data_IF_820103442920
#
_entry.id   IF_820103442920
#
_cell.length_a   1.000
_cell.length_b   1.000
_cell.length_c   1.000
_cell.angle_alpha   90.00
_cell.angle_beta   90.00
_cell.angle_gamma   90.00
#
_symmetry.space_group_name_H-M   'P 1'
#
loop_
_entity.id
_entity.type
_entity.pdbx_description
1 polymer ?
#
# COMPACT_ATOMS: atom_id res chain seq x y z
N UNK A 1 -17.55 8.76 -11.52
CA UNK A 1 -17.56 9.54 -10.68
C UNK A 1 -16.47 9.47 -10.31
N UNK A 2 -15.20 10.53 -9.96
CA UNK A 2 -14.26 9.65 -8.85
C UNK A 2 -14.27 9.47 -7.38
N UNK A 3 -13.82 8.13 -7.57
CA UNK A 3 -13.85 7.65 -6.41
C UNK A 3 -12.56 8.51 -5.46
N UNK A 4 -12.72 8.92 -3.75
CA UNK A 4 -11.93 9.73 -3.70
C UNK A 4 -10.76 8.24 -2.84
N UNK A 5 -9.94 8.75 -2.80
CA UNK A 5 -8.74 7.62 -2.19
C UNK A 5 -9.06 7.11 -1.01
N UNK A 6 -8.76 6.49 -0.41
CA UNK A 6 -9.47 5.22 0.82
C UNK A 6 -8.43 6.23 1.99
N UNK A 7 -8.70 6.39 3.18
CA UNK A 7 -7.95 6.91 4.54
C UNK A 7 -6.55 5.68 4.73
N UNK A 8 -5.50 6.12 5.59
CA UNK A 8 -5.06 5.04 6.27
C UNK A 8 -5.76 4.22 6.93
N UNK A 9 -6.91 4.20 7.56
CA UNK A 9 -7.40 3.77 8.54
C UNK A 9 -8.28 2.85 7.47
N UNK A 10 -8.44 3.07 6.66
CA UNK A 10 -9.60 2.47 5.82
C UNK A 10 -8.48 1.22 5.41
N UNK A 11 -7.07 1.90 4.79
CA UNK A 11 -6.31 0.64 4.09
C UNK A 11 -5.74 -0.20 5.39
N UNK A 12 -5.55 0.14 6.52
CA UNK A 12 -5.02 -0.55 8.11
C UNK A 12 -6.14 -1.80 8.45
N UNK A 13 -7.32 -1.04 8.08
CA UNK A 13 -8.49 -1.96 7.95
C UNK A 13 -8.52 -3.45 6.74
N UNK A 14 -8.36 -2.43 6.05
CA UNK A 14 -8.79 -3.81 4.28
C UNK A 14 -7.40 -4.52 4.66
N UNK A 15 -6.14 -4.37 5.09
CA UNK A 15 -4.99 -5.37 5.13
C UNK A 15 -5.29 -6.16 6.24
N UNK A 16 -6.44 -5.96 7.08
CA UNK A 16 -6.66 -6.96 7.77
C UNK A 16 -7.76 -7.95 7.88
N UNK A 17 -8.37 -8.11 6.08
CA UNK A 17 -9.62 -8.61 5.53
C UNK A 17 -10.66 -8.17 6.49
N UNK A 18 -11.14 -6.93 6.59
CA UNK A 18 -12.37 -6.25 6.56
C UNK A 18 -12.29 -5.17 5.54
N UNK A 19 -13.99 -4.68 5.53
CA UNK A 19 -14.51 -3.96 4.36
C UNK A 19 -13.56 -3.73 2.72
N UNK A 20 -14.54 -4.21 2.13
CA UNK A 20 -14.37 -3.75 0.71
C UNK A 20 -15.16 -3.72 -0.20
N UNK A 21 -15.62 -2.28 -0.38
CA UNK A 21 -16.12 -1.57 -1.20
C UNK A 21 -15.23 -0.34 -2.34
N UNK A 22 -14.43 -0.57 -2.22
CA UNK A 22 -13.24 -0.18 -3.07
C UNK A 22 -12.08 -0.58 -3.27
N UNK A 23 -12.17 -0.72 -4.91
CA UNK A 23 -11.15 -1.61 -5.54
C UNK A 23 -9.34 -1.56 -4.65
N UNK A 24 -9.07 -0.05 -4.07
CA UNK A 24 -7.51 -0.16 -3.43
C UNK A 24 -7.69 -1.05 -2.38
N UNK A 25 -9.40 -0.76 -1.31
CA UNK A 25 -9.10 -1.66 -0.45
C UNK A 25 -9.25 -3.00 -0.44
N UNK A 26 -9.44 -3.48 -1.80
CA UNK A 26 -9.24 -5.22 -1.89
C UNK A 26 -8.23 -5.33 -2.47
N UNK A 27 -6.67 -4.27 -3.21
CA UNK A 27 -5.71 -4.90 -3.82
C UNK A 27 -4.52 -4.43 -2.54
N UNK A 28 -4.78 -3.75 -0.89
CA UNK A 28 -4.17 -3.86 -0.42
C UNK A 28 -4.27 -5.47 0.65
N UNK A 29 -5.65 -5.76 0.73
CA UNK A 29 -6.09 -6.78 1.53
C UNK A 29 -4.90 -7.98 0.66
N UNK A 30 -5.66 -7.95 -1.04
CA UNK A 30 -4.98 -9.32 -1.62
C UNK A 30 -3.01 -9.12 -1.24
N UNK A 31 -2.78 -7.94 -1.61
CA UNK A 31 -1.08 -7.38 -1.06
C UNK A 31 -1.08 -8.07 0.15
N UNK A 32 -1.49 -7.74 1.37
CA UNK A 32 -0.96 -8.43 2.67
C UNK A 32 -1.10 -9.75 2.71
N UNK A 33 -2.36 -10.76 1.97
CA UNK A 33 -2.28 -11.88 2.16
C UNK A 33 -1.14 -12.37 1.31
N UNK A 34 -0.58 -12.23 0.20
CA UNK A 34 0.32 -12.42 -0.84
C UNK A 34 1.84 -12.26 0.56
N UNK A 35 1.98 -11.19 0.79
CA UNK A 35 2.87 -11.16 2.08
C UNK A 35 3.24 -11.92 3.14
N UNK A 36 1.76 -12.67 3.65
CA UNK A 36 1.84 -13.72 4.77
C UNK A 36 1.96 -14.99 3.73
N UNK A 37 1.53 -15.14 2.42
CA UNK A 37 1.74 -16.61 1.99
C UNK A 37 3.59 -16.43 1.50
N UNK A 38 4.01 -15.13 1.17
CA UNK A 38 5.54 -15.07 1.10
C UNK A 38 6.58 -15.81 2.65
N UNK A 39 6.06 -15.12 3.36
CA UNK A 39 6.90 -15.29 4.63
C UNK A 39 6.81 -16.74 5.13
N UNK A 40 5.91 -18.08 4.45
CA UNK A 40 6.17 -18.92 4.39
C UNK A 40 6.34 -20.32 2.97
N UNK A 41 7.00 -19.22 2.22
CA UNK A 41 6.79 -19.83 1.30
C UNK A 41 8.45 -20.50 0.43
N UNK A 42 8.31 -21.15 -0.84
CA UNK A 42 9.70 -21.73 -0.92
C UNK A 42 10.38 -21.19 -2.34
N UNK A 43 11.76 -21.39 -2.39
CA UNK A 43 12.28 -20.11 -3.30
C UNK A 43 11.44 -20.35 -5.02
N UNK A 44 10.47 -21.27 -5.54
CA UNK A 44 10.12 -21.65 -6.65
C UNK A 44 8.83 -20.68 -6.39
N UNK A 45 7.97 -20.70 -5.39
CA UNK A 45 6.80 -20.38 -5.28
C UNK A 45 7.25 -18.57 -4.81
N UNK A 46 8.25 -18.42 -4.16
CA UNK A 46 8.84 -16.90 -4.54
C UNK A 46 8.83 -15.84 -5.85
N UNK A 47 9.33 -16.58 -6.64
CA UNK A 47 9.01 -15.75 -8.43
C UNK A 47 7.25 -15.90 -8.16
N UNK A 48 6.76 -17.01 -8.37
CA UNK A 48 5.09 -16.63 -8.87
C UNK A 48 4.41 -15.23 -8.05
N UNK A 49 5.36 -15.50 -6.47
CA UNK A 49 4.33 -14.47 -5.24
C UNK A 49 4.49 -13.11 -5.72
N UNK A 50 6.05 -12.76 -6.63
CA UNK A 50 6.68 -11.32 -7.15
C UNK A 50 5.81 -10.94 -8.39
N UNK A 51 5.49 -12.12 -9.00
CA UNK A 51 5.01 -11.47 -10.31
C UNK A 51 3.47 -11.45 -9.90
N UNK A 52 2.91 -11.86 -9.15
CA UNK A 52 1.29 -11.56 -8.56
C UNK A 52 1.61 -9.94 -7.53
N UNK A 53 2.50 -9.57 -7.04
CA UNK A 53 2.82 -8.67 -6.17
C UNK A 53 3.12 -7.19 -7.37
N UNK A 54 3.82 -7.55 -8.01
CA UNK A 54 3.95 -6.77 -9.29
C UNK A 54 3.05 -5.86 -9.99
N UNK A 55 1.96 -7.02 -10.59
CA UNK A 55 0.91 -7.14 -11.48
C UNK A 55 -0.18 -6.25 -10.40
N UNK A 56 -0.51 -6.47 -8.97
CA UNK A 56 -1.08 -5.91 -8.15
C UNK A 56 -0.64 -4.72 -7.87
N UNK A 57 1.14 -4.52 -7.78
CA UNK A 57 0.87 -2.88 -7.75
C UNK A 57 0.37 -1.96 -8.84
N UNK A 58 0.72 -2.39 -9.94
CA UNK A 58 0.95 -1.49 -10.99
C UNK A 58 -0.63 -1.48 -11.95
N UNK A 59 -1.45 -2.01 -11.17
CA UNK A 59 -3.11 -2.00 -11.20
C UNK A 59 -3.48 -1.04 -10.22
N UNK A 60 -2.79 -1.10 -9.21
CA UNK A 60 -2.91 0.20 -8.16
C UNK A 60 -2.66 1.30 -9.22
N UNK A 61 -1.76 1.07 -9.79
CA UNK A 61 -1.01 2.50 -9.73
C UNK A 61 -1.70 3.35 -11.21
N UNK A 62 -2.32 2.46 -12.02
CA UNK A 62 -3.17 2.72 -13.22
C UNK A 62 -4.47 3.18 -12.78
N UNK A 63 -5.21 2.66 -11.55
CA UNK A 63 -6.36 2.55 -11.34
C UNK A 63 -6.29 4.29 -10.18
N UNK A 64 -5.14 4.55 -9.45
CA UNK A 64 -4.56 5.95 -9.11
C UNK A 64 -4.96 6.95 -9.85
N UNK A 65 -3.77 6.53 -11.29
CA UNK A 65 -3.71 7.51 -12.09
C UNK A 65 -5.15 7.81 -12.87
N UNK A 66 -5.89 7.06 -13.01
CA UNK A 66 -7.11 7.21 -13.70
C UNK A 66 -8.09 7.84 -12.46
N UNK A 67 -8.00 8.22 -11.58
CA UNK A 67 -8.66 8.55 -10.37
C UNK A 67 -8.63 10.02 -10.42
N UNK A 68 -6.96 10.11 -10.56
CA UNK A 68 -6.39 12.04 -10.47
C UNK A 68 -6.45 12.69 -11.38
N UNK A 69 -7.08 14.11 -10.84
CA UNK A 69 -6.69 15.34 -11.75
C UNK A 69 -5.88 15.33 -12.34
N UNK A 70 -5.68 15.85 -13.75
CA UNK A 70 -3.98 16.24 -14.28
C UNK A 70 -3.50 17.05 -13.21
N UNK A 71 -2.78 17.04 -13.12
CA UNK A 71 -1.29 17.35 -12.54
C UNK A 71 -1.09 18.35 -12.92
N UNK A 72 -0.61 19.74 -11.72
CA UNK A 72 -0.29 20.98 -12.16
C UNK A 72 1.29 20.75 -12.52
N UNK A 73 1.33 21.47 -13.84
CA UNK A 73 2.90 20.90 -14.63
C UNK A 73 4.32 21.56 -13.90
N UNK A 74 4.04 22.31 -12.98
CA UNK A 74 5.20 22.70 -11.57
C UNK A 74 5.09 21.59 -10.30
N UNK A 75 4.08 20.94 -10.73
CA UNK A 75 4.16 19.85 -9.69
C UNK A 75 4.95 18.82 -9.28
N UNK A 76 5.90 18.73 -8.14
CA UNK A 76 7.13 18.08 -7.51
C UNK A 76 6.69 16.18 -7.97
N UNK A 77 7.34 16.07 -9.20
CA UNK A 77 7.48 14.11 -9.01
C UNK A 77 7.83 13.60 -7.56
N UNK A 78 6.71 12.16 -7.20
CA UNK A 78 7.60 11.59 -5.98
C UNK A 78 8.86 11.10 -6.56
N UNK A 79 9.51 10.08 -5.65
CA UNK A 79 10.79 9.10 -5.83
C UNK A 79 9.64 7.84 -6.22
N UNK A 80 8.20 7.60 -5.48
CA UNK A 80 7.52 6.09 -5.46
C UNK A 80 6.30 6.48 -5.85
N UNK A 81 5.79 5.61 -6.30
CA UNK A 81 4.29 5.30 -6.90
C UNK A 81 3.33 5.08 -5.51
N UNK A 82 1.97 5.33 -5.53
CA UNK A 82 1.11 4.93 -4.72
C UNK A 82 1.12 3.50 -4.50
N UNK A 83 0.78 2.79 -5.51
CA UNK A 83 1.08 1.14 -5.23
C UNK A 83 2.34 1.10 -4.44
N UNK A 84 3.48 1.23 -4.60
CA UNK A 84 4.48 0.98 -3.79
C UNK A 84 4.05 1.36 -2.37
N UNK A 85 3.91 2.68 -2.32
CA UNK A 85 3.40 3.01 -0.82
C UNK A 85 2.48 1.73 -0.40
N UNK A 86 1.23 1.93 -0.89
CA UNK A 86 -0.07 0.10 -0.63
C UNK A 86 0.78 -1.23 -0.08
N UNK A 87 1.95 -1.31 -1.25
CA UNK A 87 2.60 -2.82 -1.11
C UNK A 87 3.54 -2.49 0.25
N UNK A 88 3.80 -1.51 0.39
CA UNK A 88 4.88 -1.63 1.58
C UNK A 88 3.77 -1.62 3.18
N UNK A 89 2.91 -0.46 3.26
CA UNK A 89 1.94 -0.63 4.02
C UNK A 89 1.55 -2.04 3.99
N UNK A 90 1.13 -3.27 3.04
CA UNK A 90 0.72 -4.38 3.28
C UNK A 90 1.76 -5.12 3.78
N UNK A 91 2.87 -4.71 3.48
CA UNK A 91 3.93 -5.98 4.13
C UNK A 91 4.04 -5.28 5.56
N UNK A 92 4.38 -4.08 5.75
CA UNK A 92 4.57 -3.79 7.49
C UNK A 92 3.17 -4.22 8.10
N UNK A 93 1.93 -4.10 7.72
CA UNK A 93 0.88 -4.93 8.44
C UNK A 93 1.24 -6.17 8.65
N UNK A 94 1.47 -7.20 7.54
CA UNK A 94 1.69 -8.99 7.42
C UNK A 94 2.97 -9.12 8.58
N UNK A 95 3.69 -8.05 8.41
CA UNK A 95 5.12 -8.27 9.50
C UNK A 95 4.81 -8.32 10.96
N UNK A 96 4.11 -7.02 11.21
CA UNK A 96 3.36 -6.19 12.38
C UNK A 96 2.32 -7.29 12.89
N UNK A 97 1.63 -8.02 12.37
CA UNK A 97 0.60 -9.44 13.27
C UNK A 97 1.70 -10.26 13.39
N UNK A 98 2.64 -10.87 12.71
CA UNK A 98 3.44 -12.38 12.24
C UNK A 98 4.19 -11.78 13.37
N UNK A 99 4.73 -10.79 14.02
CA UNK A 99 5.44 -10.44 14.92
C UNK A 99 4.90 -10.49 16.52
N UNK A 100 3.54 -10.31 16.38
CA UNK A 100 2.61 -11.11 17.43
C UNK A 100 2.67 -12.20 18.05
N UNK A 101 3.21 -13.23 17.42
CA UNK A 101 3.28 -14.72 17.34
C UNK A 101 4.45 -15.16 17.67
N UNK A 102 5.48 -14.23 17.33
CA UNK A 102 6.84 -14.62 17.81
C UNK A 102 7.29 -14.01 19.47
N UNK A 103 6.64 -13.90 20.61
CA UNK A 103 6.84 -13.02 21.82
C UNK A 103 8.33 -12.66 22.25
N UNK A 104 8.66 -11.74 20.81
CA UNK A 104 9.85 -11.29 20.97
C UNK A 104 9.13 -9.09 20.84
N UNK A 105 9.10 -9.17 22.18
CA UNK A 105 8.41 -7.44 22.30
C UNK A 105 9.07 -6.13 21.62
N UNK A 106 10.52 -6.36 21.26
CA UNK A 106 11.47 -5.52 20.77
C UNK A 106 11.30 -5.41 19.45
N UNK A 107 11.13 -6.47 18.55
CA UNK A 107 10.43 -6.53 17.34
C UNK A 107 9.40 -6.09 17.18
N UNK A 108 8.08 -6.69 17.94
CA UNK A 108 7.00 -6.18 17.88
C UNK A 108 6.68 -4.54 17.89
N UNK A 109 7.06 -3.64 18.75
CA UNK A 109 7.71 -2.39 18.62
C UNK A 109 8.27 -1.61 17.60
N UNK A 110 9.07 -1.77 17.26
CA UNK A 110 9.84 -1.77 16.17
C UNK A 110 8.73 -1.43 14.72
N UNK A 111 7.87 -3.09 14.83
CA UNK A 111 6.81 -3.16 13.06
C UNK A 111 6.06 -2.38 13.58
N UNK A 112 5.08 -1.71 14.58
CA UNK A 112 4.21 -1.23 14.77
C UNK A 112 4.58 0.59 14.37
N UNK A 113 5.78 0.66 14.64
CA UNK A 113 6.41 2.36 14.68
C UNK A 113 6.21 2.38 13.44
N UNK A 114 7.25 1.25 11.87
CA UNK A 114 7.33 1.87 10.99
C UNK A 114 6.19 1.95 10.40
N UNK A 115 5.18 0.75 10.91
CA UNK A 115 3.77 1.06 10.41
C UNK A 115 3.17 2.22 10.53
N UNK A 116 2.95 2.93 11.58
CA UNK A 116 2.59 3.98 11.98
C UNK A 116 2.96 5.03 11.27
N UNK A 117 4.44 5.18 10.98
CA UNK A 117 5.30 6.35 10.58
C UNK A 117 4.75 5.53 8.67
N UNK A 118 4.41 5.00 8.67
CA UNK A 118 4.16 4.84 7.20
C UNK A 118 2.97 5.20 6.82
N UNK A 119 2.17 4.97 7.50
CA UNK A 119 1.04 5.08 7.17
C UNK A 119 0.34 6.50 7.68
N UNK A 120 0.49 7.41 8.57
CA UNK A 120 0.93 9.12 8.41
C UNK A 120 1.65 9.72 6.98
N UNK A 121 2.49 9.03 6.47
CA UNK A 121 3.47 9.29 5.29
C UNK A 121 2.26 9.33 3.88
N UNK A 122 1.73 8.07 3.92
CA UNK A 122 0.48 7.80 2.98
C UNK A 122 -0.71 8.68 2.83
N UNK A 123 -1.33 8.88 4.28
CA UNK A 123 -2.39 9.95 4.35
C UNK A 123 -1.94 11.27 3.76
N UNK A 124 -0.83 11.80 4.02
CA UNK A 124 -0.06 13.23 4.12
C UNK A 124 -0.04 13.27 2.15
N UNK A 125 0.46 11.97 1.80
CA UNK A 125 1.12 11.70 0.18
C UNK A 125 -0.23 11.79 -0.60
N UNK A 126 -1.64 10.97 0.01
CA UNK A 126 -2.93 10.67 -0.61
C UNK A 126 -3.56 12.34 -0.68
N UNK A 127 -3.35 13.28 0.31
CA UNK A 127 -4.22 14.54 0.64
C UNK A 127 -3.47 15.26 -0.49
N UNK A 128 -1.71 15.93 -0.65
CA UNK A 128 -1.29 16.45 -1.65
C UNK A 128 -1.50 16.05 -3.07
N UNK A 129 -1.59 14.51 -3.38
CA UNK A 129 -2.07 13.61 -4.69
C UNK A 129 -3.22 14.36 -5.26
N UNK A 130 -4.12 14.35 -4.21
CA UNK A 130 -5.67 14.52 -4.53
C UNK A 130 -5.86 15.93 -4.50
N UNK A 131 -5.41 16.54 -4.10
CA UNK A 131 -4.91 18.59 -4.03
C UNK A 131 -4.39 18.76 -5.52
N UNK A 132 -3.71 17.95 -6.30
CA UNK A 132 -2.99 18.34 -7.13
C UNK A 132 -1.57 19.31 -6.66
N UNK A 133 -0.95 19.08 -6.00
CA UNK A 133 0.17 20.01 -5.31
C UNK A 133 1.36 18.63 -5.42
N UNK A 134 0.89 17.39 -5.99
CA UNK A 134 2.11 16.51 -5.98
C UNK A 134 1.73 16.08 -7.39
N UNK A 135 2.71 14.96 -8.51
CA UNK A 135 2.40 14.24 -9.10
C UNK A 135 3.11 13.01 -8.91
N UNK A 136 2.38 11.81 -9.17
CA UNK A 136 3.03 10.33 -9.04
C UNK A 136 3.84 10.47 -9.74
N UNK A 137 5.06 9.36 -10.33
CA UNK A 137 5.81 8.89 -11.24
C UNK A 137 4.54 7.74 -12.40
N UNK A 138 4.39 8.69 -13.82
CA UNK A 138 3.95 7.41 -14.76
C UNK A 138 2.44 8.16 -14.67
N UNK A 139 1.82 9.07 -14.05
CA UNK A 139 0.87 10.37 -14.26
C UNK A 139 1.31 10.96 -15.20
N UNK A 140 0.91 10.90 -16.54
CA UNK A 140 0.47 11.95 -17.82
C UNK A 140 0.09 13.18 -17.17
#
# INVERSE_FOLDING_TARGET
>A
MRETLPTKNQLLQACRGSAFAHPLLRAAHDLAELHERRMGAGPEQLSELEDIRTDLVHSIDIWVTSQLPPSHGAARVHTETLGAVIDRLALLTAHAFAALARTSGQDLAQAWQHLAELAVGYEDLASEVTTGRRRLPGGH
#
